data_IF_778903787044
#
_entry.id   IF_778903787044
#
_cell.length_a   1.000
_cell.length_b   1.000
_cell.length_c   1.000
_cell.angle_alpha   90.00
_cell.angle_beta   90.00
_cell.angle_gamma   90.00
#
_symmetry.space_group_name_H-M   'P 1'
#
loop_
_entity.id
_entity.type
_entity.pdbx_description
1 polymer ?
#
# COMPACT_ATOMS: atom_id res chain seq x y z
N UNK A 1 9.60 2.79 17.74
CA UNK A 1 8.35 3.20 18.50
C UNK A 1 6.97 4.27 19.51
N UNK A 2 7.87 4.09 19.74
CA UNK A 2 6.76 5.28 20.71
C UNK A 2 7.02 6.95 19.93
N UNK A 3 7.66 7.30 19.12
CA UNK A 3 7.86 8.42 18.34
C UNK A 3 6.57 8.17 17.20
N UNK A 4 6.00 7.06 17.20
CA UNK A 4 5.19 7.18 15.81
C UNK A 4 3.92 7.39 16.75
N UNK A 5 3.68 7.74 17.83
CA UNK A 5 2.56 7.76 18.27
C UNK A 5 1.36 6.51 18.31
N UNK A 6 1.80 4.79 17.90
CA UNK A 6 0.44 4.41 17.41
C UNK A 6 -0.86 4.02 18.75
N UNK A 7 -1.87 3.74 18.33
CA UNK A 7 -2.89 3.71 19.15
C UNK A 7 -2.93 2.38 20.26
N UNK A 8 -2.12 1.44 19.28
CA UNK A 8 -1.64 0.14 19.87
C UNK A 8 -0.62 -0.16 19.30
N UNK A 9 0.60 0.17 20.36
CA UNK A 9 1.80 -0.28 19.59
C UNK A 9 2.21 -1.25 20.24
N UNK A 10 3.14 -2.38 19.71
CA UNK A 10 3.69 -3.53 20.47
C UNK A 10 5.39 -3.56 19.94
N UNK A 11 6.37 -4.08 20.76
CA UNK A 11 7.67 -3.87 20.47
C UNK A 11 8.18 -5.11 20.51
N UNK A 12 9.01 -5.75 19.83
CA UNK A 12 9.79 -7.31 20.07
C UNK A 12 10.59 -7.24 19.61
N UNK A 13 11.35 -7.93 21.11
CA UNK A 13 13.59 -7.59 21.03
C UNK A 13 13.70 -9.18 21.47
N UNK A 14 14.93 -9.94 21.06
CA UNK A 14 15.25 -10.91 22.05
C UNK A 14 16.09 -10.94 23.36
N UNK A 15 16.30 -9.23 23.09
CA UNK A 15 17.49 -8.90 24.72
C UNK A 15 16.20 -8.60 25.14
N UNK A 16 16.28 -9.61 26.67
CA UNK A 16 15.00 -8.97 27.87
C UNK A 16 15.53 -7.51 28.35
N UNK A 17 17.24 -7.56 28.49
CA UNK A 17 17.44 -6.04 28.60
C UNK A 17 16.98 -4.53 28.11
N UNK A 18 16.75 -4.83 26.87
CA UNK A 18 16.00 -3.89 26.12
C UNK A 18 15.08 -4.34 26.40
N UNK A 19 14.10 -4.85 26.51
CA UNK A 19 13.19 -5.04 26.39
C UNK A 19 12.40 -4.37 27.81
N UNK A 20 12.81 -5.02 29.07
CA UNK A 20 12.87 -4.13 30.67
C UNK A 20 13.20 -2.31 30.50
N UNK A 21 14.29 -2.07 29.40
CA UNK A 21 14.38 -0.87 29.71
C UNK A 21 13.26 0.00 28.53
N UNK A 22 13.09 -0.71 27.70
CA UNK A 22 11.92 -0.12 26.96
C UNK A 22 10.54 -0.16 27.37
N UNK A 23 10.19 -1.16 28.44
CA UNK A 23 8.99 -1.02 29.49
C UNK A 23 8.95 -0.36 30.64
N UNK A 24 10.24 0.27 30.47
CA UNK A 24 10.23 1.17 31.80
C UNK A 24 10.05 2.60 31.41
N UNK A 25 10.81 3.00 30.16
CA UNK A 25 10.50 4.42 29.87
C UNK A 25 8.95 4.40 28.82
N UNK A 26 8.64 3.82 28.38
CA UNK A 26 7.28 3.40 27.48
C UNK A 26 5.98 2.43 27.98
N UNK A 27 5.92 2.61 29.47
CA UNK A 27 5.16 1.88 30.03
C UNK A 27 3.28 1.88 29.32
N UNK A 28 3.30 2.92 28.56
CA UNK A 28 1.78 2.90 27.55
C UNK A 28 2.09 1.68 26.76
N UNK A 29 3.38 1.44 25.74
CA UNK A 29 3.24 0.24 25.30
C UNK A 29 3.72 -1.34 25.68
N UNK A 30 3.11 -2.06 24.54
CA UNK A 30 3.45 -3.54 24.84
C UNK A 30 4.83 -3.62 24.19
N UNK A 31 5.90 -4.46 25.35
CA UNK A 31 6.93 -5.19 24.83
C UNK A 31 6.99 -6.54 25.21
N UNK A 32 7.73 -7.22 24.26
CA UNK A 32 7.79 -8.46 24.52
C UNK A 32 9.44 -9.39 24.01
N UNK A 33 9.67 -10.11 24.65
CA UNK A 33 10.83 -10.71 24.87
C UNK A 33 10.63 -12.10 23.67
N UNK A 34 10.55 -11.54 22.18
CA UNK A 34 10.62 -13.20 21.65
C UNK A 34 11.30 -13.04 20.33
N UNK A 35 11.94 -14.11 19.88
CA UNK A 35 12.48 -14.24 18.18
C UNK A 35 11.20 -14.00 17.45
N UNK A 36 12.12 -13.07 16.51
CA UNK A 36 11.09 -12.69 15.05
C UNK A 36 10.91 -13.23 14.58
N UNK A 37 10.84 -15.01 14.35
CA UNK A 37 10.08 -16.12 13.94
C UNK A 37 9.02 -16.17 14.57
N UNK A 38 9.03 -15.97 15.90
CA UNK A 38 7.59 -16.34 16.77
C UNK A 38 6.60 -15.00 16.75
N UNK A 39 7.25 -14.08 16.09
CA UNK A 39 5.83 -12.89 15.98
C UNK A 39 4.42 -13.14 16.02
N UNK A 40 4.59 -14.27 15.29
CA UNK A 40 3.15 -14.66 14.94
C UNK A 40 2.16 -15.21 16.36
N UNK A 41 3.29 -15.87 17.35
CA UNK A 41 2.54 -16.11 18.71
C UNK A 41 1.22 -14.66 19.35
N UNK A 42 1.77 -13.38 18.73
CA UNK A 42 1.37 -12.59 19.53
C UNK A 42 -0.25 -12.05 19.27
N UNK A 43 -0.94 -13.24 18.53
CA UNK A 43 -2.45 -13.29 18.11
C UNK A 43 -3.07 -11.79 18.04
N UNK A 44 -2.41 -10.77 17.65
CA UNK A 44 -2.93 -9.40 17.32
C UNK A 44 -2.46 -9.25 15.39
N UNK A 45 -3.45 -8.82 14.91
CA UNK A 45 -2.89 -8.32 13.69
C UNK A 45 -2.62 -6.76 13.52
N UNK A 46 -1.43 -5.86 12.54
CA UNK A 46 -1.25 -5.05 12.98
C UNK A 46 -1.20 -4.02 11.27
N UNK A 47 -1.96 -2.29 11.61
CA UNK A 47 -1.68 -1.99 10.23
C UNK A 47 -0.51 -1.62 9.64
N UNK A 48 0.70 -1.56 10.44
CA UNK A 48 2.12 -1.24 10.00
C UNK A 48 3.02 -2.42 11.36
N UNK A 49 3.90 -3.10 10.57
CA UNK A 49 4.86 -4.30 10.98
C UNK A 49 5.98 -3.33 10.18
N UNK A 50 7.33 -3.33 11.00
CA UNK A 50 8.49 -2.66 11.04
C UNK A 50 9.47 -3.58 12.00
N UNK A 51 10.72 -3.97 10.57
CA UNK A 51 11.32 -5.06 10.66
C UNK A 51 12.79 -4.36 10.74
N UNK A 52 13.42 -3.49 11.88
CA UNK A 52 14.38 -2.67 11.89
C UNK A 52 15.52 -3.54 12.36
N UNK A 53 16.71 -3.63 11.66
CA UNK A 53 17.41 -4.16 11.18
C UNK A 53 17.53 -5.74 11.61
N UNK A 54 16.84 -6.09 11.71
CA UNK A 54 16.24 -8.00 11.86
C UNK A 54 16.32 -8.73 10.27
N UNK A 55 16.18 -8.27 9.65
CA UNK A 55 16.14 -9.36 8.41
C UNK A 55 17.71 -10.05 7.90
N UNK A 56 18.88 -8.89 8.74
CA UNK A 56 20.02 -9.39 8.59
C UNK A 56 20.67 -10.34 9.56
N UNK A 57 19.52 -10.38 10.73
CA UNK A 57 20.37 -11.11 11.89
C UNK A 57 19.61 -12.66 12.71
N UNK A 58 18.90 -12.46 11.83
CA UNK A 58 17.46 -13.73 11.83
C UNK A 58 18.75 -14.68 11.36
N UNK A 59 18.29 -15.93 11.69
CA UNK A 59 18.78 -17.17 11.03
C UNK A 59 18.03 -17.63 9.46
N UNK A 60 16.61 -17.98 9.38
CA UNK A 60 15.75 -18.06 8.43
C UNK A 60 14.73 -16.74 8.59
N UNK A 61 15.45 -16.00 7.67
CA UNK A 61 14.14 -14.98 6.85
C UNK A 61 12.93 -15.51 6.10
N UNK A 62 12.42 -17.12 5.70
CA UNK A 62 11.52 -17.09 5.40
C UNK A 62 10.96 -17.62 6.28
N UNK A 63 11.24 -18.05 7.46
CA UNK A 63 9.93 -18.38 8.55
C UNK A 63 10.00 -16.60 9.54
N UNK A 64 10.76 -16.09 9.50
CA UNK A 64 10.15 -14.65 10.01
C UNK A 64 9.49 -13.84 9.08
N UNK A 65 9.44 -14.00 7.97
CA UNK A 65 8.15 -13.59 6.83
C UNK A 65 7.25 -14.85 6.92
N UNK A 66 6.88 -15.41 7.00
CA UNK A 66 6.02 -16.35 7.66
C UNK A 66 5.54 -16.17 8.92
N UNK A 67 6.17 -15.94 10.03
CA UNK A 67 5.49 -15.28 11.28
C UNK A 67 4.85 -13.96 11.17
N UNK A 68 5.66 -12.91 10.43
CA UNK A 68 5.13 -11.96 10.10
C UNK A 68 3.47 -11.45 9.07
N UNK A 69 3.35 -12.92 8.57
CA UNK A 69 2.38 -12.87 7.78
C UNK A 69 1.02 -13.22 8.74
N UNK A 70 1.48 -14.06 9.26
CA UNK A 70 0.24 -14.07 10.87
C UNK A 70 -0.08 -12.95 11.58
N UNK A 71 0.69 -12.00 11.94
CA UNK A 71 0.20 -10.56 11.99
C UNK A 71 -0.31 -9.57 11.56
N UNK A 72 -0.13 -10.03 9.62
CA UNK A 72 -0.47 -9.01 8.95
C UNK A 72 -1.98 -9.48 8.68
N UNK A 73 -2.90 -7.98 8.02
CA UNK A 73 -4.10 -8.37 7.34
C UNK A 73 -3.72 -7.32 6.09
N UNK A 74 -4.45 -7.56 5.36
CA UNK A 74 -4.68 -7.02 3.65
C UNK A 74 -4.62 -5.96 3.52
N UNK A 75 -4.50 -4.92 4.37
CA UNK A 75 -3.85 -3.32 4.29
C UNK A 75 -2.55 -3.08 5.31
N UNK A 76 -2.16 -4.05 5.86
CA UNK A 76 -0.76 -4.34 6.31
C UNK A 76 0.32 -3.78 5.56
N UNK A 77 1.03 -2.76 6.13
CA UNK A 77 2.36 -2.49 5.75
C UNK A 77 3.83 -3.24 6.23
N UNK A 78 4.12 -3.86 5.45
CA UNK A 78 5.83 -4.28 5.95
C UNK A 78 6.68 -3.12 6.01
N UNK A 79 7.45 -2.51 6.47
CA UNK A 79 8.42 -1.99 6.65
C UNK A 79 9.76 -2.47 7.09
N UNK A 80 11.08 -2.75 6.17
CA UNK A 80 11.69 -3.32 6.22
C UNK A 80 12.92 -2.28 6.23
N UNK A 81 13.39 -1.99 7.48
CA UNK A 81 14.56 -1.25 7.45
C UNK A 81 16.01 -1.17 7.91
N UNK A 82 16.59 -1.27 7.17
CA UNK A 82 18.21 -2.05 7.37
C UNK A 82 19.24 -0.81 6.52
N UNK A 83 21.04 -1.28 7.56
CA UNK A 83 21.75 -0.47 6.64
C UNK A 83 22.20 -0.70 5.33
N UNK A 84 22.45 0.27 4.41
CA UNK A 84 22.69 0.08 2.88
C UNK A 84 24.04 -0.49 2.43
N UNK A 85 24.03 -1.57 2.25
CA UNK A 85 25.33 -2.44 1.38
C UNK A 85 26.40 -1.07 1.05
N UNK A 86 25.99 0.23 0.66
CA UNK A 86 27.07 1.11 0.07
C UNK A 86 27.78 1.90 1.23
N UNK A 87 27.54 1.68 2.16
CA UNK A 87 28.20 2.46 3.37
C UNK A 87 28.84 1.00 4.28
N UNK A 88 28.75 -0.07 4.08
CA UNK A 88 29.63 -1.45 4.16
C UNK A 88 31.02 -1.41 4.87
N UNK A 89 31.67 -0.52 3.73
CA UNK A 89 33.57 -0.94 3.78
C UNK A 89 33.75 0.74 4.45
N UNK A 90 32.76 1.86 4.72
CA UNK A 90 33.24 2.71 5.75
C UNK A 90 32.85 2.49 6.63
N UNK A 91 31.38 1.76 7.35
CA UNK A 91 31.33 1.56 8.54
C UNK A 91 32.59 0.35 9.53
N UNK A 92 32.64 -0.72 8.00
CA UNK A 92 33.72 -1.86 8.79
C UNK A 92 35.17 -0.97 9.05
N UNK A 93 35.83 0.07 8.36
CA UNK A 93 36.14 0.98 8.54
C UNK A 93 36.22 1.82 10.25
N UNK A 94 35.32 2.39 10.24
CA UNK A 94 35.08 2.82 11.57
C UNK A 94 35.05 1.80 12.59
N UNK A 95 34.32 0.16 12.97
CA UNK A 95 34.72 -0.40 13.66
C UNK A 95 36.52 -0.73 13.96
N UNK A 96 37.05 -0.88 12.77
CA UNK A 96 38.44 -1.37 12.94
C UNK A 96 38.95 -0.39 13.52
N UNK A 97 38.69 0.94 13.67
CA UNK A 97 39.30 1.88 14.11
C UNK A 97 38.40 2.47 15.90
N UNK A 98 37.71 1.37 16.07
CA UNK A 98 37.46 1.37 17.36
C UNK A 98 36.27 3.09 17.58
N UNK A 99 35.86 3.62 16.56
CA UNK A 99 35.29 4.78 16.19
C UNK A 99 33.67 4.54 16.77
N UNK A 100 32.76 3.58 16.33
CA UNK A 100 32.32 2.26 15.94
C UNK A 100 31.89 1.44 17.43
N UNK A 101 31.24 1.01 17.67
CA UNK A 101 31.03 -0.29 18.46
C UNK A 101 30.78 -1.51 17.52
N UNK A 102 31.75 -2.36 17.84
CA UNK A 102 30.79 -4.02 16.81
C UNK A 102 29.72 -4.07 16.82
N UNK A 103 28.91 -4.36 16.29
CA UNK A 103 27.47 -4.82 16.04
C UNK A 103 27.73 -6.54 16.02
N UNK A 104 26.53 -6.89 16.01
CA UNK A 104 26.56 -8.38 15.87
C UNK A 104 26.97 -8.86 14.17
N UNK A 105 27.20 -9.80 14.18
CA UNK A 105 27.33 -10.31 12.52
C UNK A 105 26.17 -9.73 11.70
N UNK A 106 26.30 -9.24 10.54
CA UNK A 106 24.94 -8.32 10.00
C UNK A 106 25.12 -9.34 8.41
N UNK A 107 24.39 -9.61 8.10
CA UNK A 107 23.65 -9.89 6.25
C UNK A 107 23.63 -8.44 5.46
N UNK A 108 24.76 -8.05 4.95
CA UNK A 108 24.51 -7.19 4.01
C UNK A 108 23.47 -7.29 2.99
N UNK A 109 22.17 -7.20 3.24
CA UNK A 109 21.25 -7.79 1.94
C UNK A 109 21.44 -6.43 1.22
N UNK A 110 21.46 -6.20 0.17
CA UNK A 110 20.66 -5.35 -1.13
C UNK A 110 19.15 -5.33 -1.40
N UNK A 111 18.70 -4.09 -1.85
CA UNK A 111 17.42 -4.22 -1.59
C UNK A 111 16.79 -4.76 -2.81
N UNK A 112 17.28 -5.26 -3.67
CA UNK A 112 16.87 -5.82 -4.75
C UNK A 112 16.80 -7.70 -4.37
N UNK A 113 17.52 -7.95 -3.65
CA UNK A 113 17.96 -9.42 -2.38
C UNK A 113 16.62 -9.59 -1.77
N UNK A 114 16.71 -8.14 -1.25
CA UNK A 114 15.27 -8.06 0.19
C UNK A 114 14.05 -8.16 -0.53
N UNK A 115 13.69 -7.82 -1.71
CA UNK A 115 12.74 -7.79 -2.63
C UNK A 115 12.27 -8.95 -3.10
N UNK A 116 13.62 -10.03 -3.66
CA UNK A 116 13.41 -11.17 -3.68
C UNK A 116 12.96 -12.25 -3.15
N UNK A 117 13.51 -11.80 -1.75
CA UNK A 117 13.31 -13.25 -0.09
C UNK A 117 11.47 -12.58 0.02
N UNK A 118 11.26 -11.35 -0.34
CA UNK A 118 9.84 -10.93 -0.01
C UNK A 118 8.66 -11.07 -1.03
N UNK A 119 9.50 -11.56 -1.98
CA UNK A 119 8.35 -12.32 -3.42
C UNK A 119 7.95 -13.80 -2.82
N UNK A 120 9.50 -14.82 -2.44
CA UNK A 120 9.06 -16.04 -1.74
C UNK A 120 8.56 -16.10 -0.55
N UNK A 121 8.21 -14.98 0.23
CA UNK A 121 7.49 -15.00 1.45
C UNK A 121 6.30 -14.84 1.35
N UNK A 122 5.55 -14.60 0.22
CA UNK A 122 4.50 -13.80 -0.48
C UNK A 122 4.03 -12.36 -0.07
N UNK A 123 5.13 -11.47 0.20
CA UNK A 123 4.90 -10.19 0.26
C UNK A 123 5.66 -9.36 -1.09
N UNK A 124 4.75 -8.45 -1.88
CA UNK A 124 5.11 -7.50 -2.79
C UNK A 124 5.20 -6.33 -2.38
N UNK A 125 6.96 -6.23 -3.21
CA UNK A 125 7.31 -4.88 -3.08
C UNK A 125 6.77 -3.68 -3.65
N UNK A 126 6.41 -2.23 -2.82
CA UNK A 126 5.65 -1.38 -3.24
C UNK A 126 6.69 -0.35 -3.43
N UNK A 127 7.57 -0.33 -2.37
CA UNK A 127 8.76 1.11 -2.82
C UNK A 127 10.04 0.78 -2.25
N UNK A 128 10.99 1.15 -2.70
CA UNK A 128 12.35 1.08 -1.80
C UNK A 128 12.98 2.57 -2.14
N UNK A 129 13.23 2.96 -0.93
CA UNK A 129 14.02 4.49 -1.10
C UNK A 129 15.55 4.22 0.06
N UNK A 130 16.13 4.88 0.07
CA UNK A 130 17.02 5.50 1.01
C UNK A 130 16.72 6.45 1.83
N UNK A 131 17.42 6.57 2.97
CA UNK A 131 16.85 7.47 4.26
C UNK A 131 18.80 7.70 4.64
N UNK A 132 18.71 9.12 5.28
CA UNK A 132 19.86 9.66 6.19
C UNK A 132 21.39 9.64 5.32
N UNK A 133 21.37 10.37 4.11
CA UNK A 133 22.73 10.37 3.00
C UNK A 133 23.44 10.69 4.29
N UNK A 134 23.03 11.49 4.87
CA UNK A 134 24.82 12.03 5.73
C UNK A 134 24.74 11.72 7.57
N UNK A 135 24.96 10.68 7.79
CA UNK A 135 25.11 9.72 8.72
C UNK A 135 25.67 10.47 10.19
N UNK A 136 26.72 11.68 9.05
CA UNK A 136 27.48 12.26 10.64
C UNK A 136 26.30 13.77 11.07
N UNK A 137 26.66 13.84 13.16
CA UNK A 137 25.31 14.81 13.59
C UNK A 137 26.48 15.90 13.31
N UNK A 138 26.61 17.13 12.76
CA UNK A 138 26.76 18.34 12.68
C UNK A 138 25.61 19.03 12.91
N UNK A 139 25.84 20.26 13.68
CA UNK A 139 24.54 21.17 14.36
C UNK A 139 24.66 21.90 13.06
N UNK A 140 22.68 21.66 12.62
CA UNK A 140 22.29 22.46 11.99
C UNK A 140 22.81 22.17 10.34
N UNK A 141 23.70 21.76 10.26
CA UNK A 141 24.30 21.10 8.76
C UNK A 141 23.92 19.80 8.40
N UNK A 142 24.01 18.67 9.44
CA UNK A 142 23.27 17.19 9.03
C UNK A 142 21.77 17.59 8.88
N UNK A 143 20.66 18.64 9.58
CA UNK A 143 19.58 18.46 9.32
C UNK A 143 19.32 19.16 7.89
N UNK A 144 19.84 20.37 7.62
CA UNK A 144 20.31 21.12 5.65
C UNK A 144 20.26 19.87 4.78
N UNK A 145 21.53 19.55 4.64
CA UNK A 145 22.15 18.38 3.90
C UNK A 145 21.15 17.33 4.31
N UNK A 146 21.02 16.60 5.27
CA UNK A 146 19.86 15.29 4.73
C UNK A 146 18.14 16.17 4.49
N UNK A 147 18.23 16.97 4.58
CA UNK A 147 16.34 17.77 3.94
C UNK A 147 16.80 18.13 2.02
N UNK A 148 18.28 18.33 1.88
CA UNK A 148 18.02 18.37 0.39
C UNK A 148 18.60 17.47 -0.31
N UNK A 149 19.61 16.69 -0.13
CA UNK A 149 19.95 15.31 -0.76
C UNK A 149 19.12 14.21 -0.62
N UNK A 150 18.35 14.20 0.99
CA UNK A 150 17.39 13.54 0.87
C UNK A 150 15.97 13.41 0.08
N UNK A 151 15.93 14.78 -0.91
CA UNK A 151 14.75 15.05 -1.48
C UNK A 151 14.86 14.98 -3.25
N UNK A 152 16.77 14.62 -3.70
CA UNK A 152 17.02 14.82 -5.02
C UNK A 152 17.18 13.53 -5.71
N UNK A 153 15.99 13.28 -6.84
CA UNK A 153 16.16 12.51 -7.88
C UNK A 153 17.44 12.22 -7.53
N UNK A 154 17.75 10.73 -7.33
CA UNK A 154 18.68 9.75 -7.80
C UNK A 154 19.90 10.00 -6.70
N UNK A 155 19.65 10.51 -5.95
CA UNK A 155 20.66 10.95 -4.64
C UNK A 155 20.28 10.17 -3.09
N UNK A 156 18.76 10.06 -3.42
CA UNK A 156 17.83 8.77 -2.32
C UNK A 156 18.99 7.87 -2.07
N UNK A 157 19.05 6.91 -3.13
CA UNK A 157 19.90 5.54 -3.17
C UNK A 157 21.32 5.22 -2.24
N UNK A 158 21.61 6.83 -2.10
CA UNK A 158 23.48 7.29 -1.05
C UNK A 158 22.81 6.75 -0.19
N UNK A 159 21.54 6.89 0.58
CA UNK A 159 21.03 7.12 1.88
C UNK A 159 21.69 5.57 2.60
N UNK A 160 22.48 6.20 3.91
CA UNK A 160 23.21 5.29 5.43
C UNK A 160 22.07 3.87 5.37
N UNK A 161 20.69 4.30 5.48
CA UNK A 161 19.49 3.18 5.56
C UNK A 161 18.99 2.93 4.18
N UNK A 162 19.05 1.51 4.01
CA UNK A 162 17.79 1.64 3.06
C UNK A 162 16.17 0.83 3.45
N UNK A 163 15.01 1.58 2.97
CA UNK A 163 13.77 1.61 3.42
C UNK A 163 13.08 0.64 2.71
N UNK A 164 12.57 -0.74 2.81
CA UNK A 164 11.67 -1.05 1.75
C UNK A 164 10.20 -1.57 2.21
N UNK A 165 9.21 -1.37 1.68
CA UNK A 165 7.90 -1.11 2.03
C UNK A 165 7.15 -2.13 1.39
N UNK A 166 6.72 -3.36 1.88
CA UNK A 166 5.76 -4.28 1.11
C UNK A 166 4.80 -4.28 1.85
N UNK A 167 3.70 -5.42 1.07
CA UNK A 167 2.52 -6.05 1.50
C UNK A 167 2.32 -7.11 0.95
N UNK A 168 1.38 -7.57 2.08
CA UNK A 168 1.01 -9.14 1.80
C UNK A 168 0.05 -9.25 0.28
N UNK A 169 0.65 -10.52 -0.35
CA UNK A 169 -0.01 -11.00 -1.13
C UNK A 169 -0.52 -12.68 -1.14
N UNK A 170 -0.18 -12.96 0.27
CA UNK A 170 -0.92 -14.15 0.99
C UNK A 170 -2.17 -14.45 0.43
N UNK A 171 -3.08 -15.25 -0.41
CA UNK A 171 -4.10 -15.69 -0.81
C UNK A 171 -4.78 -15.31 0.78
N UNK A 172 -4.68 -16.22 1.28
CA UNK A 172 -5.58 -16.24 3.07
C UNK A 172 -6.01 -14.68 3.37
N UNK A 173 -4.80 -13.87 3.66
CA UNK A 173 -4.67 -13.30 4.02
C UNK A 173 -5.45 -11.83 3.39
N UNK A 174 -5.59 -12.19 1.94
CA UNK A 174 -6.35 -11.29 1.12
C UNK A 174 -7.77 -11.63 1.22
N UNK A 175 -7.90 -12.95 0.69
CA UNK A 175 -9.82 -13.67 0.74
C UNK A 175 -10.50 -12.92 1.90
N UNK A 176 -9.60 -12.55 2.92
CA UNK A 176 -10.47 -12.12 3.86
C UNK A 176 -10.98 -10.53 3.85
N UNK A 177 -10.67 -10.22 2.64
CA UNK A 177 -10.61 -8.69 1.99
C UNK A 177 -11.01 -8.46 0.62
N UNK A 178 -11.61 -9.97 0.08
CA UNK A 178 -11.95 -9.54 -1.26
C UNK A 178 -13.64 -8.76 -0.80
N UNK A 179 -13.42 -7.76 -1.87
CA UNK A 179 -14.35 -7.24 -2.72
C UNK A 179 -16.00 -7.63 -3.18
N UNK A 180 -17.13 -7.70 -2.44
CA UNK A 180 -18.20 -8.29 -2.59
C UNK A 180 -19.21 -7.89 -3.87
N UNK A 181 -19.10 -6.28 -3.92
CA UNK A 181 -19.66 -5.35 -5.12
C UNK A 181 -18.77 -4.78 -5.59
N UNK A 182 -19.21 -4.26 -6.96
CA UNK A 182 -18.41 -2.86 -7.64
C UNK A 182 -19.76 -1.85 -8.25
N UNK A 183 -19.40 -0.70 -8.02
CA UNK A 183 -20.07 0.42 -8.52
C UNK A 183 -19.34 0.84 -9.83
N UNK A 184 -19.90 1.13 -10.77
CA UNK A 184 -19.01 1.78 -12.04
C UNK A 184 -19.51 3.20 -12.43
N UNK A 185 -19.00 4.22 -11.81
CA UNK A 185 -19.13 5.84 -12.34
C UNK A 185 -19.04 5.69 -13.81
N UNK A 186 -19.75 6.42 -14.28
CA UNK A 186 -19.70 6.79 -15.71
C UNK A 186 -20.43 8.31 -16.30
N UNK A 187 -18.76 9.50 -15.86
CA UNK A 187 -19.15 11.16 -16.34
C UNK A 187 -19.35 10.92 -17.25
N UNK A 188 -20.66 11.68 -17.99
CA UNK A 188 -20.72 11.39 -19.29
C UNK A 188 -21.50 13.47 -19.54
N UNK A 189 -20.52 13.61 -20.75
CA UNK A 189 -20.97 15.19 -20.87
C UNK A 189 -20.44 15.37 -22.65
N UNK A 190 -21.62 15.67 -23.32
CA UNK A 190 -21.32 15.66 -25.14
C UNK A 190 -20.99 13.91 -25.43
N UNK A 191 -21.80 13.23 -24.65
CA UNK A 191 -21.64 11.70 -25.14
C UNK A 191 -22.29 10.91 -25.79
N UNK A 192 -23.99 11.15 -26.10
CA UNK A 192 -25.25 10.88 -26.32
C UNK A 192 -25.22 9.29 -27.30
N UNK A 193 -23.65 9.08 -28.54
CA UNK A 193 -23.56 8.21 -28.88
C UNK A 193 -23.32 7.21 -28.45
N UNK A 194 -22.20 6.85 -27.42
CA UNK A 194 -21.82 6.14 -26.42
C UNK A 194 -22.62 5.17 -25.28
N UNK A 195 -23.63 5.80 -24.92
CA UNK A 195 -24.36 5.61 -23.56
C UNK A 195 -24.60 4.12 -23.86
N UNK A 196 -25.36 4.09 -24.84
CA UNK A 196 -25.91 2.84 -25.39
C UNK A 196 -24.99 1.63 -25.24
N UNK A 197 -23.98 2.17 -26.16
CA UNK A 197 -22.52 1.01 -26.49
C UNK A 197 -21.76 0.55 -24.93
N UNK A 198 -21.81 1.54 -23.70
CA UNK A 198 -21.20 0.96 -22.41
C UNK A 198 -22.28 0.01 -22.15
N UNK A 199 -23.23 0.15 -21.43
CA UNK A 199 -24.26 -0.88 -21.47
C UNK A 199 -23.86 -2.24 -21.65
N UNK A 200 -24.00 -2.00 -23.27
CA UNK A 200 -23.88 -3.48 -24.08
C UNK A 200 -21.89 -4.08 -23.51
N UNK A 201 -21.34 -3.73 -23.35
CA UNK A 201 -19.68 -3.81 -23.45
C UNK A 201 -19.60 -4.32 -22.20
N UNK A 202 -19.84 -3.46 -21.19
CA UNK A 202 -20.16 -3.52 -19.57
C UNK A 202 -19.86 -5.40 -19.78
N UNK A 203 -19.00 -5.77 -19.08
CA UNK A 203 -19.35 -7.21 -18.54
C UNK A 203 -19.78 -7.50 -17.01
N UNK A 204 -20.21 -8.28 -16.70
CA UNK A 204 -20.71 -8.83 -15.44
C UNK A 204 -19.42 -9.73 -15.01
N UNK A 205 -18.97 -9.20 -13.85
CA UNK A 205 -17.92 -9.69 -13.15
C UNK A 205 -17.73 -9.43 -11.59
N UNK A 206 -18.85 -9.22 -10.91
CA UNK A 206 -19.36 -8.96 -9.82
C UNK A 206 -19.91 -9.18 -9.02
N UNK A 207 -19.88 -10.02 -7.65
CA UNK A 207 -21.28 -10.86 -7.13
C UNK A 207 -22.84 -9.72 -7.49
N UNK A 208 -22.65 -8.05 -6.57
CA UNK A 208 -23.13 -7.61 -7.44
C UNK A 208 -22.20 -5.88 -7.87
N UNK A 209 -23.29 -5.61 -9.30
CA UNK A 209 -22.82 -4.75 -9.69
C UNK A 209 -23.77 -3.56 -9.95
N UNK A 210 -23.44 -2.59 -10.08
CA UNK A 210 -24.00 -1.33 -10.56
C UNK A 210 -23.02 -0.54 -11.31
N UNK A 211 -23.76 0.50 -12.11
CA UNK A 211 -23.69 1.19 -13.42
C UNK A 211 -24.25 2.61 -12.76
N UNK A 212 -23.58 3.78 -12.49
CA UNK A 212 -24.08 5.13 -12.23
C UNK A 212 -23.85 6.06 -13.28
N UNK A 213 -24.47 6.61 -13.98
CA UNK A 213 -24.25 7.75 -15.13
C UNK A 213 -24.57 9.04 -14.05
N UNK A 214 -23.76 9.84 -14.73
CA UNK A 214 -23.34 11.16 -14.13
C UNK A 214 -23.63 12.34 -15.10
N UNK A 215 -24.96 12.61 -15.37
CA UNK A 215 -24.71 14.05 -16.08
C UNK A 215 -23.94 14.96 -16.40
N UNK A 216 -23.20 15.85 -17.24
CA UNK A 216 -21.87 16.77 -16.85
C UNK A 216 -22.92 17.84 -17.18
N UNK A 217 -24.16 18.23 -17.20
CA UNK A 217 -24.40 19.46 -17.99
C UNK A 217 -24.22 19.66 -19.56
N UNK A 218 -24.80 18.63 -20.23
CA UNK A 218 -24.52 18.34 -21.56
C UNK A 218 -25.19 19.53 -22.79
N UNK A 219 -24.92 19.60 -23.58
CA UNK A 219 -25.37 20.90 -24.64
C UNK A 219 -26.36 19.73 -25.75
N UNK A 220 -25.61 18.65 -26.13
CA UNK A 220 -26.91 17.72 -26.64
C UNK A 220 -27.39 16.53 -26.10
N UNK A 221 -28.09 15.53 -26.51
CA UNK A 221 -29.23 15.20 -26.17
C UNK A 221 -28.36 13.79 -25.25
N UNK A 222 -27.55 13.81 -24.81
CA UNK A 222 -26.55 12.82 -23.91
C UNK A 222 -27.66 12.51 -22.36
N UNK A 223 -28.36 13.50 -21.89
CA UNK A 223 -29.17 13.22 -20.97
C UNK A 223 -30.74 12.08 -21.00
N UNK A 224 -31.28 12.53 -21.77
CA UNK A 224 -32.48 11.92 -22.69
C UNK A 224 -31.68 10.55 -23.16
N UNK A 225 -30.77 10.32 -23.71
CA UNK A 225 -30.33 8.93 -24.20
C UNK A 225 -30.03 8.41 -22.59
N UNK A 226 -29.32 8.71 -21.61
CA UNK A 226 -29.16 8.26 -20.62
C UNK A 226 -30.33 7.43 -19.88
N UNK A 227 -31.52 8.27 -19.93
CA UNK A 227 -32.78 8.20 -19.37
C UNK A 227 -33.47 7.13 -19.97
N UNK A 228 -33.48 7.01 -20.95
CA UNK A 228 -33.78 6.26 -22.44
C UNK A 228 -33.20 4.77 -22.17
N UNK A 229 -32.14 4.73 -21.75
CA UNK A 229 -31.13 3.80 -22.11
C UNK A 229 -31.15 2.90 -19.90
N UNK A 230 -31.67 3.66 -19.53
CA UNK A 230 -31.43 3.44 -18.20
C UNK A 230 -32.97 2.52 -18.14
N UNK A 231 -33.89 3.54 -18.52
CA UNK A 231 -35.36 2.94 -18.75
C UNK A 231 -35.85 1.70 -19.26
N UNK A 232 -34.97 1.54 -20.55
CA UNK A 232 -35.06 0.11 -21.30
C UNK A 232 -34.07 -1.31 -20.96
N UNK A 233 -33.35 -0.58 -19.95
CA UNK A 233 -32.22 -1.95 -19.67
C UNK A 233 -33.05 -2.64 -18.39
N UNK A 234 -33.10 -4.15 -19.17
CA UNK A 234 -33.41 -5.58 -18.12
C UNK A 234 -31.99 -6.55 -18.01
N UNK A 235 -31.01 -5.81 -18.46
CA UNK A 235 -29.99 -6.89 -17.80
C UNK A 235 -29.49 -6.66 -16.25
N UNK A 236 -28.17 -7.55 -16.45
CA UNK A 236 -27.99 -8.26 -14.63
C UNK A 236 -27.46 -7.40 -13.73
N UNK A 237 -27.85 -6.31 -13.97
CA UNK A 237 -26.87 -5.28 -12.74
C UNK A 237 -27.82 -4.13 -12.78
N UNK A 238 -27.40 -3.35 -11.69
CA UNK A 238 -28.22 -2.24 -11.46
C UNK A 238 -27.90 -1.16 -12.58
N UNK A 239 -28.48 -0.06 -12.83
CA UNK A 239 -27.88 0.98 -13.75
C UNK A 239 -29.06 2.04 -12.94
N UNK A 240 -28.03 3.31 -12.90
CA UNK A 240 -28.80 4.34 -12.37
C UNK A 240 -28.20 5.63 -13.34
N UNK A 241 -29.38 6.71 -13.17
CA UNK A 241 -28.70 8.21 -13.76
C UNK A 241 -28.81 8.87 -12.87
N UNK A 242 -28.03 9.83 -12.89
CA UNK A 242 -28.27 11.26 -12.13
C UNK A 242 -27.37 12.24 -12.56
N UNK A 243 -28.10 13.81 -12.52
CA UNK A 243 -26.90 14.65 -12.93
C UNK A 243 -26.02 15.53 -12.05
N UNK A 244 -25.02 15.75 -12.25
CA UNK A 244 -24.09 16.42 -11.63
C UNK A 244 -24.68 18.09 -10.66
N UNK A 245 -23.99 18.44 -9.35
CA UNK A 245 -24.33 19.87 -9.22
C UNK A 245 -23.74 20.54 -9.55
N UNK A 246 -22.07 20.57 -9.51
CA UNK A 246 -21.61 21.13 -9.61
C UNK A 246 -20.69 21.66 -11.03
N UNK A 247 -19.73 21.93 -11.88
CA UNK A 247 -18.82 21.42 -12.84
C UNK A 247 -17.94 20.32 -13.07
N UNK A 248 -17.57 19.55 -14.01
CA UNK A 248 -16.40 19.36 -14.48
C UNK A 248 -16.29 18.01 -14.02
N UNK A 249 -15.89 16.96 -14.55
CA UNK A 249 -15.28 15.96 -14.52
C UNK A 249 -15.17 14.93 -13.12
N UNK A 250 -14.70 16.01 -11.95
CA UNK A 250 -14.56 15.39 -10.96
C UNK A 250 -15.73 15.87 -10.11
N UNK A 251 -16.44 16.34 -10.14
CA UNK A 251 -17.59 17.30 -9.77
C UNK A 251 -18.44 15.33 -9.77
N UNK A 252 -18.82 15.42 -10.90
CA UNK A 252 -19.51 14.29 -11.49
C UNK A 252 -18.91 12.75 -10.84
N UNK A 253 -17.75 12.68 -11.09
CA UNK A 253 -16.87 11.26 -10.03
C UNK A 253 -17.49 11.69 -8.62
N UNK A 254 -17.26 12.75 -8.14
CA UNK A 254 -17.60 12.58 -6.37
C UNK A 254 -18.70 12.49 -6.00
N UNK A 255 -19.86 12.58 -6.71
CA UNK A 255 -20.97 12.82 -7.10
C UNK A 255 -21.78 11.07 -7.42
N UNK A 256 -21.00 10.35 -8.18
CA UNK A 256 -21.40 9.03 -8.48
C UNK A 256 -20.80 8.66 -7.14
N UNK A 257 -19.51 8.41 -6.54
CA UNK A 257 -19.00 8.14 -5.54
C UNK A 257 -20.13 7.98 -4.70
N UNK A 258 -20.28 9.28 -3.74
CA UNK A 258 -21.12 9.55 -2.79
C UNK A 258 -22.30 8.79 -3.03
N UNK A 259 -22.75 8.13 -4.15
CA UNK A 259 -23.95 7.76 -4.28
C UNK A 259 -23.92 5.94 -4.44
N UNK A 260 -22.58 5.65 -4.44
CA UNK A 260 -22.40 4.26 -4.58
C UNK A 260 -22.55 3.36 -3.89
N UNK A 261 -22.90 2.24 -3.84
CA UNK A 261 -23.44 1.38 -3.04
C UNK A 261 -22.02 -0.01 -2.56
N UNK A 262 -21.82 0.18 -3.86
CA UNK A 262 -20.44 -1.11 -3.98
C UNK A 262 -19.22 -1.06 -3.16
N UNK A 263 -18.54 -1.83 -2.87
CA UNK A 263 -17.02 -1.78 -2.02
C UNK A 263 -16.15 -1.76 -2.94
N UNK A 264 -15.72 -1.83 -4.11
CA UNK A 264 -15.00 -1.30 -5.13
C UNK A 264 -15.75 -0.31 -5.92
N UNK A 265 -15.15 1.04 -5.96
CA UNK A 265 -15.46 2.30 -6.91
C UNK A 265 -14.77 2.47 -8.14
N UNK A 266 -15.35 2.00 -9.25
CA UNK A 266 -14.29 2.12 -10.75
C UNK A 266 -15.17 3.54 -11.60
N UNK A 267 -14.22 3.99 -12.08
CA UNK A 267 -14.78 5.04 -13.34
C UNK A 267 -14.46 4.83 -14.50
N UNK A 268 -15.48 4.60 -15.25
CA UNK A 268 -15.52 4.72 -16.92
C UNK A 268 -15.52 5.42 -17.45
N UNK A 269 -14.99 5.62 -18.58
CA UNK A 269 -15.14 7.49 -19.07
C UNK A 269 -16.01 6.97 -20.39
N UNK A 270 -16.94 7.98 -20.35
CA UNK A 270 -17.98 7.65 -21.68
C UNK A 270 -17.73 7.99 -23.11
N UNK A 271 -16.26 8.25 -22.79
CA UNK A 271 -16.02 8.52 -24.47
C UNK A 271 -15.22 6.85 -25.04
N UNK A 272 -15.08 6.14 -23.76
CA UNK A 272 -14.81 4.61 -24.29
C UNK A 272 -13.24 4.46 -24.68
N UNK A 273 -12.42 5.47 -24.31
CA UNK A 273 -11.12 5.62 -24.35
C UNK A 273 -10.72 4.37 -23.72
N UNK A 274 -10.92 3.87 -22.39
CA UNK A 274 -10.80 2.34 -21.87
C UNK A 274 -12.00 1.38 -22.26
N UNK A 275 -11.70 0.34 -22.96
CA UNK A 275 -12.63 -0.91 -23.47
C UNK A 275 -13.52 -1.25 -22.11
N UNK A 276 -14.50 -1.32 -21.88
CA UNK A 276 -15.72 -1.77 -20.98
C UNK A 276 -15.06 -3.34 -20.49
N UNK A 277 -14.59 -3.63 -21.47
CA UNK A 277 -14.37 -5.42 -21.50
C UNK A 277 -13.04 -5.68 -20.51
N UNK A 278 -11.81 -4.32 -20.15
CA UNK A 278 -10.90 -4.57 -19.37
C UNK A 278 -11.69 -4.53 -17.98
N UNK A 279 -12.41 -3.90 -17.55
CA UNK A 279 -12.69 -3.65 -16.03
C UNK A 279 -12.67 -4.87 -14.80
N UNK A 280 -12.92 -6.16 -15.54
CA UNK A 280 -12.45 -7.50 -14.48
C UNK A 280 -11.06 -7.24 -14.47
N UNK A 281 -10.44 -7.21 -14.83
CA UNK A 281 -8.59 -6.82 -15.45
C UNK A 281 -8.91 -6.09 -13.83
N UNK A 282 -9.18 -5.06 -13.52
CA UNK A 282 -8.71 -3.81 -12.86
C UNK A 282 -9.14 -4.49 -11.55
N UNK A 283 -10.93 -4.74 -11.37
CA UNK A 283 -11.53 -5.44 -10.25
C UNK A 283 -10.28 -6.40 -9.86
N UNK A 284 -10.08 -7.29 -10.49
CA UNK A 284 -9.52 -8.55 -10.21
C UNK A 284 -7.99 -8.23 -9.10
N UNK A 285 -7.16 -7.00 -10.26
CA UNK A 285 -6.01 -6.73 -9.54
C UNK A 285 -6.38 -6.17 -7.90
N UNK A 286 -7.71 -5.30 -7.76
CA UNK A 286 -7.75 -4.59 -6.64
C UNK A 286 -8.29 -6.15 -5.74
N UNK A 287 -9.09 -6.99 -5.91
CA UNK A 287 -9.80 -7.99 -5.07
C UNK A 287 -8.32 -9.19 -4.84
N UNK A 288 -7.09 -9.30 -5.91
CA UNK A 288 -6.29 -10.04 -5.71
C UNK A 288 -4.96 -8.73 -4.32
N UNK A 289 -5.35 -7.92 -4.29
CA UNK A 289 -4.69 -7.33 -3.03
C UNK A 289 -3.46 -6.64 -4.03
N UNK A 290 -3.40 -7.04 -5.49
CA UNK A 290 -2.15 -6.04 -6.47
C UNK A 290 -2.57 -4.66 -6.48
N UNK A 291 -3.77 -3.70 -6.71
CA UNK A 291 -4.22 -2.87 -6.46
C UNK A 291 -4.81 -2.11 -4.99
N UNK A 292 -4.59 -0.32 -5.16
CA UNK A 292 -4.76 0.20 -4.43
C UNK A 292 -5.97 1.04 -4.15
#
# INVERSE_FOLDING_TARGET
>A
LASLRPSVGVGVDLSENLVREARRRHPDLRFSTLPGESVGELGDTFDYVILSQTIGEVYDVRELLRAVQRVCHARTRLMIVQYSRLWQPMLSLLEKLRLKRRGPEQNWLPSDEISRLLHLGNFETIRTFGMTPFPCYVPGLSALVNRVLGNLPGLHHLGLSAVVVARSIDPTVIEKFRPRSASIIVPARNESGHIRQILARVPTFAPRQEIIFVEGNSTDDTWEEIQRVVGEYDGPFTVRAMRQDGKGKGDAVRKGFAAAGGDVLMILDADISVPPEELPAFYEALASGKGE
#
